data_IF_126620159621
#
_entry.id   IF_126620159621
#
_cell.length_a   1.000
_cell.length_b   1.000
_cell.length_c   1.000
_cell.angle_alpha   90.00
_cell.angle_beta   90.00
_cell.angle_gamma   90.00
#
_symmetry.space_group_name_H-M   'P 1'
#
loop_
_entity.id
_entity.type
_entity.pdbx_description
1 polymer ?
#
# COMPACT_ATOMS: atom_id res chain seq x y z
N UNK A 1 45.92 -37.74 23.86
CA UNK A 1 46.32 -38.21 22.16
C UNK A 1 44.87 -37.81 21.82
N UNK A 2 44.88 -36.92 20.88
CA UNK A 2 43.91 -37.03 19.76
C UNK A 2 42.68 -35.96 20.20
N UNK A 3 42.27 -34.81 19.91
CA UNK A 3 42.05 -34.27 18.46
C UNK A 3 41.12 -34.36 17.50
N UNK A 4 39.58 -34.01 17.55
CA UNK A 4 39.80 -33.24 15.63
C UNK A 4 38.62 -33.18 15.14
N UNK A 5 37.77 -32.59 14.96
CA UNK A 5 37.30 -32.00 13.92
C UNK A 5 34.97 -32.40 13.52
N UNK A 6 35.00 -31.24 13.77
CA UNK A 6 34.07 -30.95 12.73
C UNK A 6 33.54 -31.73 11.34
N UNK A 7 32.64 -31.39 10.94
CA UNK A 7 32.07 -31.34 9.51
C UNK A 7 30.98 -32.73 9.16
N UNK A 8 29.89 -32.73 9.19
CA UNK A 8 29.03 -32.98 8.35
C UNK A 8 27.46 -32.81 8.48
N UNK A 9 26.77 -31.97 8.60
CA UNK A 9 26.13 -31.58 7.22
C UNK A 9 24.66 -32.65 7.23
N UNK A 10 23.78 -32.80 7.09
CA UNK A 10 22.44 -33.05 6.29
C UNK A 10 21.63 -34.25 6.94
N UNK A 11 20.43 -33.85 7.03
CA UNK A 11 19.13 -34.45 7.32
C UNK A 11 18.44 -35.57 7.93
N UNK A 12 17.75 -35.80 8.46
CA UNK A 12 16.31 -35.45 7.94
C UNK A 12 15.32 -35.18 9.09
N UNK A 13 14.49 -34.53 9.46
CA UNK A 13 13.12 -34.84 9.08
C UNK A 13 12.44 -35.59 9.74
N UNK A 14 11.85 -35.33 10.67
CA UNK A 14 10.63 -35.74 11.68
C UNK A 14 9.37 -35.07 11.15
N UNK A 15 8.43 -34.68 10.80
CA UNK A 15 7.19 -34.40 10.80
C UNK A 15 6.12 -34.86 11.83
N UNK A 16 5.79 -33.56 11.84
CA UNK A 16 4.70 -33.66 13.34
C UNK A 16 3.57 -32.65 12.70
N UNK A 17 2.93 -32.76 11.96
CA UNK A 17 2.09 -31.85 11.42
C UNK A 17 0.56 -32.49 12.71
N UNK A 18 0.31 -31.56 13.17
CA UNK A 18 -0.95 -30.94 13.92
C UNK A 18 -1.42 -30.10 13.90
N UNK A 19 -2.87 -30.54 13.36
CA UNK A 19 -3.90 -29.72 12.41
C UNK A 19 -3.92 -28.71 13.49
N UNK A 20 -3.95 -27.83 13.66
CA UNK A 20 -5.04 -26.60 14.32
C UNK A 20 -5.33 -25.44 12.81
N UNK A 21 -6.55 -26.19 12.49
CA UNK A 21 -7.38 -25.66 11.73
C UNK A 21 -7.90 -24.93 12.54
N UNK A 22 -8.02 -23.70 12.84
CA UNK A 22 -8.94 -22.65 13.54
C UNK A 22 -7.97 -21.17 13.19
N UNK A 23 -9.07 -19.93 12.83
CA UNK A 23 -8.80 -18.64 12.81
C UNK A 23 -8.26 -17.97 11.59
N UNK A 24 -8.77 -18.47 9.81
CA UNK A 24 -8.40 -17.97 8.98
C UNK A 24 -9.25 -16.52 8.26
N UNK A 25 -10.02 -15.45 9.13
CA UNK A 25 -10.53 -14.82 9.35
C UNK A 25 -10.83 -13.36 9.84
N UNK A 26 -9.72 -13.23 10.49
CA UNK A 26 -9.65 -12.09 11.11
C UNK A 26 -9.27 -10.53 9.85
N UNK A 27 -8.57 -10.37 8.69
CA UNK A 27 -7.75 -9.75 8.00
C UNK A 27 -9.23 -9.23 6.83
N UNK A 28 -9.88 -9.89 6.55
CA UNK A 28 -11.43 -9.51 5.50
C UNK A 28 -11.79 -8.28 6.17
N UNK A 29 -12.49 -8.50 7.83
CA UNK A 29 -12.85 -7.12 8.24
C UNK A 29 -12.42 -6.02 8.41
N UNK A 30 -10.95 -6.14 8.88
CA UNK A 30 -9.96 -4.94 9.12
C UNK A 30 -10.03 -4.17 7.42
N UNK A 31 -9.79 -4.82 6.22
CA UNK A 31 -9.77 -4.26 5.39
C UNK A 31 -11.27 -3.88 4.59
N UNK A 32 -12.27 -4.67 5.20
CA UNK A 32 -13.14 -3.84 4.74
C UNK A 32 -13.69 -2.33 5.42
N UNK A 33 -12.87 -2.03 6.54
CA UNK A 33 -13.16 -0.63 7.00
C UNK A 33 -12.08 0.11 6.56
N UNK A 34 -11.25 -0.13 6.10
CA UNK A 34 -10.13 0.79 5.45
C UNK A 34 -10.64 1.49 4.10
N UNK A 35 -11.00 0.10 3.49
CA UNK A 35 -11.81 0.83 2.36
C UNK A 35 -13.40 1.43 2.44
N UNK A 36 -13.63 1.08 3.32
CA UNK A 36 -15.13 1.87 3.80
C UNK A 36 -14.68 3.19 4.19
N UNK A 37 -13.84 3.36 5.15
CA UNK A 37 -13.09 4.67 5.53
C UNK A 37 -12.86 5.50 3.90
N UNK A 38 -11.79 4.96 3.31
CA UNK A 38 -11.19 5.62 2.19
C UNK A 38 -12.36 5.91 0.97
N UNK A 39 -13.22 4.87 1.11
CA UNK A 39 -14.39 5.65 0.52
C UNK A 39 -15.08 6.93 1.28
N UNK A 40 -15.50 6.60 2.44
CA UNK A 40 -16.46 7.66 3.16
C UNK A 40 -15.50 8.65 3.24
N UNK A 41 -14.54 8.71 3.33
CA UNK A 41 -13.38 10.53 3.53
C UNK A 41 -14.04 10.91 2.05
N UNK A 42 -14.32 10.72 0.75
CA UNK A 42 -14.60 10.80 -1.02
C UNK A 42 -15.75 12.21 -0.80
N UNK A 43 -16.85 11.46 -0.06
CA UNK A 43 -18.26 12.35 -0.12
C UNK A 43 -18.31 13.85 0.79
N UNK A 44 -17.17 14.60 0.35
CA UNK A 44 -17.71 15.71 1.04
C UNK A 44 -18.57 16.76 0.32
N UNK A 45 -19.79 16.16 0.01
CA UNK A 45 -21.21 17.12 -0.38
C UNK A 45 -22.18 16.05 0.62
N UNK A 46 -22.25 16.17 1.98
CA UNK A 46 -22.81 15.60 3.12
C UNK A 46 -24.08 16.82 3.07
N UNK A 47 -25.16 15.93 3.03
CA UNK A 47 -26.50 17.05 3.11
C UNK A 47 -26.51 17.53 4.59
N UNK A 48 -27.31 18.52 4.75
CA UNK A 48 -27.27 19.57 5.96
C UNK A 48 -27.63 18.87 7.33
N UNK A 49 -27.91 17.59 7.28
CA UNK A 49 -28.49 16.90 8.57
C UNK A 49 -27.36 15.99 9.37
N UNK A 50 -26.06 16.04 8.30
CA UNK A 50 -24.97 15.14 9.23
C UNK A 50 -23.24 15.81 9.52
N UNK A 51 -23.88 17.16 10.05
CA UNK A 51 -22.96 17.70 9.85
C UNK A 51 -21.95 18.27 11.78
N UNK A 52 -22.31 17.32 12.33
CA UNK A 52 -21.60 17.06 13.48
C UNK A 52 -20.88 15.96 13.82
N UNK A 53 -20.59 14.63 12.87
CA UNK A 53 -19.61 14.17 12.82
C UNK A 53 -18.18 14.34 11.74
N UNK A 54 -18.14 14.94 10.82
CA UNK A 54 -18.04 14.81 9.16
C UNK A 54 -17.10 15.92 8.87
N UNK A 55 -16.64 17.27 9.76
CA UNK A 55 -15.94 18.06 9.73
C UNK A 55 -14.64 17.78 9.83
N UNK A 56 -14.23 16.23 9.80
CA UNK A 56 -12.98 15.90 10.44
C UNK A 56 -12.44 15.30 9.04
N UNK A 57 -12.84 14.23 8.53
CA UNK A 57 -12.22 13.53 7.40
C UNK A 57 -11.61 13.96 6.21
N UNK A 58 -12.15 15.24 5.71
CA UNK A 58 -11.51 15.84 3.87
C UNK A 58 -9.88 16.88 4.82
N UNK A 59 -9.45 16.41 6.15
CA UNK A 59 -7.93 16.99 6.68
C UNK A 59 -7.28 15.99 6.97
N UNK A 60 -8.28 14.86 7.10
CA UNK A 60 -7.10 13.92 7.96
C UNK A 60 -6.69 13.25 6.44
N UNK A 61 -6.89 12.95 5.14
CA UNK A 61 -5.67 12.60 4.50
C UNK A 61 -4.98 13.06 3.77
N UNK A 62 -5.02 14.84 3.47
CA UNK A 62 -4.22 15.60 3.20
C UNK A 62 -3.20 15.77 4.77
N UNK A 63 -3.76 15.66 5.81
CA UNK A 63 -2.90 15.91 6.82
C UNK A 63 -1.99 14.71 7.13
N UNK A 64 -2.10 13.57 6.92
CA UNK A 64 -2.00 12.45 7.15
C UNK A 64 -0.92 11.86 6.36
N UNK A 65 -0.78 12.46 4.69
CA UNK A 65 -0.14 12.98 3.61
C UNK A 65 1.16 13.30 4.01
N UNK A 66 0.95 14.69 4.51
CA UNK A 66 2.15 15.80 4.63
C UNK A 66 2.62 15.73 5.96
N UNK A 67 1.82 14.82 6.81
CA UNK A 67 2.45 13.93 8.05
C UNK A 67 3.92 13.06 7.62
N UNK A 68 3.20 12.30 7.07
CA UNK A 68 4.11 10.66 6.38
C UNK A 68 5.33 11.26 5.45
N UNK A 69 5.19 12.54 4.57
CA UNK A 69 6.29 12.82 3.72
C UNK A 69 7.34 14.03 4.69
N UNK A 70 6.59 14.63 5.70
CA UNK A 70 7.71 15.30 6.33
C UNK A 70 8.17 13.91 7.15
N UNK A 71 7.75 13.50 7.60
CA UNK A 71 8.49 12.68 9.12
C UNK A 71 9.52 11.61 7.96
N UNK A 72 9.21 11.27 6.87
CA UNK A 72 10.51 10.23 6.30
C UNK A 72 11.58 11.29 6.01
N UNK A 73 11.47 12.56 5.34
CA UNK A 73 12.63 13.67 5.20
C UNK A 73 12.93 13.67 6.41
N UNK A 74 12.39 14.08 7.52
CA UNK A 74 13.34 14.11 8.50
C UNK A 74 13.55 12.79 9.36
N UNK A 75 13.36 11.82 9.11
CA UNK A 75 13.78 10.52 9.43
C UNK A 75 14.96 10.44 8.71
N UNK A 76 14.98 10.66 7.24
CA UNK A 76 16.30 10.74 6.57
C UNK A 76 17.34 11.51 6.78
N UNK A 77 16.80 13.09 7.31
CA UNK A 77 17.42 14.11 7.46
C UNK A 77 18.20 13.35 9.00
N UNK A 78 17.41 12.84 9.88
CA UNK A 78 18.10 12.95 11.12
C UNK A 78 19.09 11.11 11.06
N UNK A 79 19.25 10.65 9.76
CA UNK A 79 20.08 9.59 9.98
C UNK A 79 21.63 9.31 9.35
N UNK A 80 22.34 8.82 10.54
CA UNK A 80 23.61 9.16 10.31
C UNK A 80 24.17 8.22 9.30
N UNK A 81 23.79 6.65 9.69
CA UNK A 81 24.54 6.05 8.83
C UNK A 81 24.03 5.67 7.79
N UNK A 82 24.58 4.39 7.10
CA UNK A 82 24.21 4.27 5.50
C UNK A 82 23.04 3.35 6.08
N UNK A 83 23.37 2.50 6.93
CA UNK A 83 22.37 1.36 7.55
C UNK A 83 20.79 1.94 7.52
N UNK A 84 20.82 2.95 8.68
CA UNK A 84 20.03 3.60 9.00
C UNK A 84 18.74 3.80 8.15
N UNK A 85 19.62 4.89 6.77
CA UNK A 85 19.26 5.50 5.91
C UNK A 85 17.94 4.31 5.16
N UNK A 86 19.16 3.53 4.73
CA UNK A 86 18.91 1.57 4.43
C UNK A 86 17.56 1.42 4.64
N UNK A 87 17.33 1.26 6.00
CA UNK A 87 16.04 1.17 6.92
C UNK A 87 14.85 2.03 6.60
N UNK A 88 15.16 3.13 6.76
CA UNK A 88 14.14 4.31 6.77
C UNK A 88 13.93 4.19 4.90
N UNK A 89 14.31 4.27 4.25
CA UNK A 89 14.00 3.89 2.80
C UNK A 89 13.04 2.66 2.49
N UNK A 90 13.71 1.39 2.85
CA UNK A 90 13.15 0.02 2.96
C UNK A 90 11.47 0.54 3.80
N UNK A 91 11.46 0.75 4.93
CA UNK A 91 9.83 1.11 5.18
C UNK A 91 8.75 2.21 4.62
N UNK A 92 9.52 2.91 3.93
CA UNK A 92 8.55 3.75 2.85
C UNK A 92 8.09 2.95 1.38
N UNK A 93 9.41 2.01 0.93
CA UNK A 93 8.73 1.19 -0.29
C UNK A 93 7.76 0.14 0.64
N UNK A 94 8.02 -0.40 1.74
CA UNK A 94 6.88 -1.57 2.57
C UNK A 94 5.62 -0.49 2.65
N UNK A 95 5.54 0.70 2.80
CA UNK A 95 4.56 1.35 3.03
C UNK A 95 3.43 1.56 1.75
N UNK A 96 4.48 1.81 0.75
CA UNK A 96 4.11 1.74 -0.60
C UNK A 96 3.59 0.91 -1.11
N UNK A 97 4.23 -0.41 -0.66
CA UNK A 97 3.20 -1.50 -1.49
C UNK A 97 1.91 -1.81 -0.64
N UNK A 98 2.12 -1.87 0.95
CA UNK A 98 0.81 -1.89 1.82
C UNK A 98 -0.50 -1.29 1.36
N UNK A 99 0.20 0.16 0.83
CA UNK A 99 -1.18 0.93 0.52
C UNK A 99 -1.98 1.01 -1.10
N UNK A 100 -0.54 0.64 -2.24
CA UNK A 100 -1.05 -0.04 -3.47
C UNK A 100 -2.08 -1.53 -2.95
N UNK A 101 -1.68 -2.58 -2.45
CA UNK A 101 -2.54 -3.65 -2.45
C UNK A 101 -3.94 -3.08 -1.57
N UNK A 102 -4.34 -2.10 -0.87
CA UNK A 102 -5.38 -1.64 -0.12
C UNK A 102 -6.07 -0.81 -1.34
N UNK A 103 -5.30 -0.26 -2.30
CA UNK A 103 -6.14 0.30 -2.98
C UNK A 103 -6.21 -0.58 -4.25
N UNK A 104 -5.84 -1.54 -5.07
CA UNK A 104 -6.33 -2.47 -5.75
C UNK A 104 -7.47 -3.43 -4.89
N UNK A 105 -7.59 -3.20 -3.60
CA UNK A 105 -8.90 -4.04 -2.88
C UNK A 105 -9.50 -3.74 -3.07
N UNK A 106 -9.91 -2.05 -2.53
CA UNK A 106 -10.59 -1.73 -2.84
C UNK A 106 -11.76 -1.29 -4.05
N UNK A 107 -10.43 -0.74 -4.96
CA UNK A 107 -11.14 -1.10 -6.46
C UNK A 107 -11.72 -2.44 -6.55
N UNK A 108 -11.35 -3.68 -6.57
CA UNK A 108 -11.87 -5.13 -6.45
C UNK A 108 -13.14 -4.52 -6.11
N UNK A 109 -13.46 -4.74 -4.82
CA UNK A 109 -14.76 -4.48 -4.36
C UNK A 109 -15.81 -3.16 -4.88
N UNK A 110 -15.38 -2.34 -5.59
CA UNK A 110 -15.83 -1.10 -6.10
C UNK A 110 -16.72 -2.00 -7.37
N UNK A 111 -15.71 -2.23 -7.85
CA UNK A 111 -16.21 -3.50 -9.57
C UNK A 111 -17.05 -4.49 -8.88
N UNK A 112 -17.24 -4.78 -7.79
CA UNK A 112 -18.11 -5.66 -7.38
C UNK A 112 -19.58 -5.54 -6.71
N UNK A 113 -19.62 -4.10 -5.91
CA UNK A 113 -20.69 -3.37 -5.79
C UNK A 113 -21.32 -2.78 -7.34
N UNK A 114 -20.64 -2.33 -8.13
CA UNK A 114 -21.29 -1.72 -9.27
C UNK A 114 -21.97 -2.80 -10.02
N UNK A 115 -20.92 -4.03 -10.13
CA UNK A 115 -21.85 -4.90 -10.88
C UNK A 115 -23.13 -5.63 -10.03
N UNK A 116 -23.11 -5.70 -8.90
CA UNK A 116 -24.62 -5.82 -8.57
C UNK A 116 -25.89 -5.05 -7.88
N UNK A 117 -25.40 -3.59 -8.89
CA UNK A 117 -26.12 -2.46 -8.72
C UNK A 117 -26.11 -1.46 -7.03
N UNK A 118 -25.00 -2.04 -6.56
CA UNK A 118 -25.21 -1.81 -4.70
C UNK A 118 -24.68 -0.54 -4.54
N UNK A 119 -24.12 0.15 -5.62
CA UNK A 119 -24.13 1.57 -5.39
C UNK A 119 -24.47 2.41 -6.46
N UNK A 120 -24.93 3.70 -6.66
CA UNK A 120 -25.06 4.22 -7.77
C UNK A 120 -24.35 5.06 -8.66
N UNK A 121 -24.32 5.38 -9.68
CA UNK A 121 -23.20 5.79 -10.25
C UNK A 121 -22.22 7.53 -10.11
N UNK A 122 -23.36 8.39 -9.41
CA UNK A 122 -22.82 9.65 -8.52
C UNK A 122 -21.50 8.58 -7.46
N UNK A 123 -21.52 7.93 -6.55
CA UNK A 123 -21.11 7.53 -5.82
C UNK A 123 -19.75 6.59 -6.56
N UNK A 124 -20.21 5.90 -7.27
CA UNK A 124 -18.74 5.23 -8.14
C UNK A 124 -17.99 5.83 -8.92
N UNK A 125 -18.46 7.20 -9.43
CA UNK A 125 -17.74 8.42 -9.91
C UNK A 125 -17.22 8.87 -8.80
N UNK A 126 -17.31 9.55 -7.89
CA UNK A 126 -16.27 9.74 -6.73
C UNK A 126 -15.33 8.73 -6.39
N UNK A 127 -16.18 7.99 -6.29
CA UNK A 127 -14.98 6.45 -5.45
C UNK A 127 -13.88 6.54 -6.57
N UNK A 128 -14.08 6.18 -7.45
CA UNK A 128 -12.85 6.40 -8.69
C UNK A 128 -12.28 7.33 -8.63
N UNK A 129 -12.66 9.02 -8.75
CA UNK A 129 -11.35 10.08 -8.74
C UNK A 129 -10.80 9.97 -7.41
N UNK A 130 -11.55 9.52 -6.24
CA UNK A 130 -10.60 9.16 -4.92
C UNK A 130 -9.77 8.64 -5.02
N UNK A 131 -9.84 7.12 -5.44
CA UNK A 131 -8.81 6.06 -5.85
C UNK A 131 -7.54 6.61 -6.82
N UNK A 132 -7.77 6.78 -7.89
CA UNK A 132 -7.19 7.76 -8.67
C UNK A 132 -6.50 9.01 -8.15
N UNK A 133 -6.95 9.66 -7.37
CA UNK A 133 -6.01 10.91 -6.60
C UNK A 133 -4.45 10.23 -5.81
N UNK A 134 -5.39 8.96 -5.03
CA UNK A 134 -3.91 8.38 -3.98
C UNK A 134 -3.43 7.87 -4.49
N UNK A 135 -3.96 6.69 -5.76
CA UNK A 135 -3.01 6.23 -6.35
C UNK A 135 -1.50 7.31 -7.13
N UNK A 136 -2.30 8.32 -7.80
CA UNK A 136 -0.95 9.24 -8.33
C UNK A 136 0.00 9.68 -7.23
N UNK A 137 -0.28 9.90 -6.10
CA UNK A 137 0.07 10.15 -4.88
C UNK A 137 1.31 9.44 -4.63
N UNK A 138 1.05 7.56 -4.89
CA UNK A 138 2.16 6.61 -4.38
C UNK A 138 2.68 6.52 -5.72
N UNK A 139 2.47 7.07 -6.83
CA UNK A 139 3.40 7.12 -8.24
C UNK A 139 4.32 7.92 -8.30
N UNK A 140 4.36 9.32 -7.15
CA UNK A 140 5.04 10.17 -6.52
C UNK A 140 6.14 9.89 -6.01
N UNK A 141 5.34 9.18 -4.02
CA UNK A 141 6.11 8.67 -3.64
C UNK A 141 7.41 7.51 -3.67
N UNK A 142 6.88 6.89 -5.03
CA UNK A 142 7.64 5.80 -5.10
C UNK A 142 8.63 5.83 -6.01
N UNK A 143 8.82 6.79 -6.90
CA UNK A 143 9.62 7.77 -7.78
C UNK A 143 10.21 8.70 -6.63
N UNK A 144 10.15 9.36 -5.82
CA UNK A 144 11.12 9.78 -4.93
C UNK A 144 12.18 8.83 -3.91
N UNK A 145 11.31 8.15 -3.58
CA UNK A 145 12.25 6.78 -2.73
C UNK A 145 13.15 6.05 -4.06
N UNK A 146 12.59 5.58 -5.37
CA UNK A 146 13.74 5.60 -6.15
C UNK A 146 15.11 6.25 -6.13
N UNK A 147 14.72 7.58 -6.13
CA UNK A 147 15.37 8.37 -6.12
C UNK A 147 16.33 8.35 -4.59
N UNK A 148 15.76 8.38 -3.28
CA UNK A 148 16.82 8.30 -1.95
C UNK A 148 17.53 7.03 -2.04
N UNK A 149 16.72 5.80 -2.73
CA UNK A 149 17.36 4.17 -2.82
C UNK A 149 18.76 4.57 -3.59
N UNK A 150 18.84 5.01 -4.81
CA UNK A 150 19.89 5.33 -5.75
C UNK A 150 21.07 5.90 -5.15
N UNK A 151 20.81 6.91 -4.09
CA UNK A 151 22.22 7.71 -3.15
C UNK A 151 22.47 6.57 -2.41
N UNK A 152 21.99 5.32 -1.97
CA UNK A 152 22.44 4.42 -1.49
C UNK A 152 23.89 3.57 -1.82
N UNK A 153 24.72 2.94 -1.37
CA UNK A 153 25.60 1.91 -1.73
C UNK A 153 24.55 1.18 -2.50
N UNK A 154 25.31 0.10 -3.40
CA UNK A 154 25.17 -1.44 -3.93
C UNK A 154 24.67 -2.11 -2.74
N UNK A 155 25.76 -2.60 -1.78
CA UNK A 155 25.39 -3.65 -1.20
C UNK A 155 24.03 -3.32 0.33
N UNK A 156 24.16 -1.56 0.79
CA UNK A 156 23.27 -1.57 1.10
C UNK A 156 21.52 -1.44 0.74
N UNK A 157 21.61 -1.44 -0.87
CA UNK A 157 20.18 -1.64 -1.59
C UNK A 157 19.64 -2.86 -1.53
N UNK A 158 20.37 -3.66 -2.08
CA UNK A 158 20.61 -5.35 -2.05
C UNK A 158 19.95 -5.80 -1.40
N UNK A 159 21.04 -5.65 -0.07
CA UNK A 159 20.29 -5.92 1.35
C UNK A 159 18.99 -5.77 2.20
N UNK A 160 18.40 -4.72 1.41
CA UNK A 160 17.26 -3.98 1.97
C UNK A 160 15.93 -3.64 0.95
N UNK A 161 16.42 -4.95 -0.20
CA UNK A 161 15.40 -4.62 -1.00
C UNK A 161 15.08 -3.44 -1.81
N UNK A 162 16.19 -2.55 -1.93
CA UNK A 162 15.95 -1.09 -2.84
C UNK A 162 17.08 -1.00 -3.87
N UNK A 163 16.73 -2.58 -4.62
CA UNK A 163 17.16 -2.57 -5.92
C UNK A 163 16.24 -1.48 -6.79
N UNK A 164 17.32 -1.12 -8.04
CA UNK A 164 15.90 -0.46 -8.68
C UNK A 164 14.85 -1.21 -9.19
N UNK A 165 14.79 -2.67 -9.68
CA UNK A 165 13.86 -3.56 -10.35
C UNK A 165 12.46 -3.72 -9.80
N UNK A 166 13.41 -3.27 -8.07
CA UNK A 166 12.17 -3.90 -7.34
C UNK A 166 11.24 -2.37 -6.65
N UNK A 167 11.76 -1.39 -7.30
CA UNK A 167 11.41 0.12 -6.94
C UNK A 167 10.26 0.22 -8.58
N UNK A 168 10.88 -0.51 -9.74
CA UNK A 168 10.31 -0.21 -10.63
C UNK A 168 9.10 -0.98 -10.70
N UNK A 169 9.25 -2.36 -10.32
CA UNK A 169 7.99 -3.05 -10.15
C UNK A 169 6.31 -2.58 -9.42
N UNK A 170 7.11 -1.74 -8.54
CA UNK A 170 6.15 -1.02 -7.17
C UNK A 170 5.77 0.06 -8.56
N UNK A 171 6.16 0.95 -9.09
CA UNK A 171 6.13 1.69 -10.17
C UNK A 171 4.79 1.26 -11.30
N UNK A 172 4.95 0.12 -11.51
CA UNK A 172 4.84 -0.81 -12.93
C UNK A 172 3.02 -0.48 -12.46
N UNK A 173 3.33 -1.44 -11.18
CA UNK A 173 1.76 -1.96 -10.56
C UNK A 173 1.04 -0.65 -10.05
N UNK A 174 1.77 0.32 -9.62
CA UNK A 174 0.62 1.20 -9.73
C UNK A 174 0.13 2.25 -10.74
N UNK A 175 1.05 2.19 -12.09
CA UNK A 175 0.21 2.20 -13.20
C UNK A 175 -0.69 1.42 -14.01
N UNK A 176 -0.40 0.18 -14.07
CA UNK A 176 -1.45 -0.81 -14.20
C UNK A 176 -2.24 -0.74 -13.09
N UNK A 177 -2.66 -0.49 -11.87
CA UNK A 177 -3.83 0.10 -10.89
C UNK A 177 -4.55 0.75 -11.66
N UNK A 178 -3.39 2.17 -11.97
CA UNK A 178 -4.34 3.58 -12.74
C UNK A 178 -4.88 3.24 -13.98
N UNK A 179 -4.40 2.06 -14.77
CA UNK A 179 -5.03 1.75 -15.81
C UNK A 179 -7.02 0.97 -15.77
N UNK A 180 -6.51 0.43 -15.09
CA UNK A 180 -7.28 -0.39 -15.00
C UNK A 180 -8.71 0.23 -13.29
N UNK A 181 -8.70 1.72 -13.38
CA UNK A 181 -9.71 2.44 -12.65
C UNK A 181 -10.08 3.28 -14.13
N UNK A 182 -9.20 3.56 -15.24
CA UNK A 182 -9.95 4.17 -16.13
C UNK A 182 -10.71 3.27 -17.15
N UNK A 183 -10.67 2.31 -16.68
CA UNK A 183 -11.30 0.93 -17.13
C UNK A 183 -12.79 1.23 -16.70
N UNK A 184 -12.39 1.08 -15.49
CA UNK A 184 -13.56 0.61 -14.24
C UNK A 184 -14.46 2.03 -14.52
N UNK A 185 -13.95 3.05 -15.43
CA UNK A 185 -15.05 4.52 -15.66
C UNK A 185 -15.63 4.15 -16.76
N UNK A 186 -15.05 3.70 -17.82
CA UNK A 186 -15.15 3.72 -19.28
C UNK A 186 -16.41 2.76 -19.26
N UNK A 187 -16.53 1.44 -18.80
CA UNK A 187 -17.25 0.32 -19.14
C UNK A 187 -18.87 1.10 -18.72
N UNK A 188 -19.39 2.34 -18.93
CA UNK A 188 -20.76 2.73 -19.08
C UNK A 188 -20.64 3.31 -20.36
N UNK A 189 -20.35 3.07 -21.14
CA UNK A 189 -20.80 3.64 -22.81
C UNK A 189 -20.97 2.40 -23.70
N UNK A 190 -21.57 0.96 -22.90
CA UNK A 190 -21.90 0.32 -24.55
C UNK A 190 -23.41 -0.48 -23.53
N UNK A 191 -24.43 0.68 -24.09
CA UNK A 191 -25.90 0.15 -23.84
C UNK A 191 -26.73 0.91 -24.68
#
# INVERSE_FOLDING_TARGET
MTAYRRTMRRALLLWVVVGVLLAGTTTAVAQERSCAELLREGTATSEPGEQLADVVGAQESAVETQINDRWFDARLANATTVEERADIVADERDHIDERLETLGDCRRRLAERRRNDAVGEETVRRWLDGLETRSALLHRRVNETAVEAGRLPGPAREEHDLAPEALADLERRIVELRESLEETAGTTTSG
#
